data_IF_584399212963
#
_entry.id   IF_584399212963
#
_cell.length_a   1.000
_cell.length_b   1.000
_cell.length_c   1.000
_cell.angle_alpha   90.00
_cell.angle_beta   90.00
_cell.angle_gamma   90.00
#
_symmetry.space_group_name_H-M   'P 1'
#
loop_
_entity.id
_entity.type
_entity.pdbx_description
1 polymer ?
#
# COMPACT_ATOMS: atom_id res chain seq x y z
N UNK A 1 -17.26 28.84 20.85
CA UNK A 1 -17.49 28.65 19.91
C UNK A 1 -16.63 26.74 19.84
N UNK A 2 -17.68 26.24 20.33
CA UNK A 2 -17.46 24.78 20.77
C UNK A 2 -16.38 23.76 19.31
N UNK A 3 -15.16 23.61 19.84
CA UNK A 3 -14.29 22.95 19.02
C UNK A 3 -15.14 21.06 19.44
N UNK A 4 -15.27 21.04 17.47
CA UNK A 4 -15.90 19.64 17.43
C UNK A 4 -14.91 18.95 18.21
N UNK A 5 -14.61 17.78 18.79
CA UNK A 5 -13.48 16.51 19.19
C UNK A 5 -13.97 15.57 17.55
N UNK A 6 -13.17 15.26 16.60
CA UNK A 6 -13.60 14.13 16.11
C UNK A 6 -13.27 13.12 16.75
N UNK A 7 -14.31 12.48 16.88
CA UNK A 7 -14.13 11.19 17.41
C UNK A 7 -13.18 10.42 16.19
N UNK A 8 -12.13 9.63 16.83
CA UNK A 8 -11.80 8.76 16.41
C UNK A 8 -12.64 7.50 15.75
N UNK A 9 -12.03 6.69 14.52
CA UNK A 9 -13.18 5.99 13.53
C UNK A 9 -13.03 4.61 14.55
N UNK A 10 -14.11 4.17 14.61
CA UNK A 10 -14.60 2.68 15.46
C UNK A 10 -13.70 1.35 14.80
N UNK A 11 -12.39 1.50 15.37
CA UNK A 11 -11.79 0.65 15.15
C UNK A 11 -12.11 -1.22 15.02
N UNK A 12 -13.44 -1.40 15.66
CA UNK A 12 -13.38 -2.63 16.16
C UNK A 12 -14.88 -3.08 14.80
N UNK A 13 -14.88 -2.64 13.82
CA UNK A 13 -15.72 -3.68 12.85
C UNK A 13 -14.47 -3.57 11.36
N UNK A 14 -13.28 -3.13 11.37
CA UNK A 14 -12.92 -3.27 10.26
C UNK A 14 -12.10 -4.68 10.33
N UNK A 15 -11.62 -4.94 11.25
CA UNK A 15 -10.66 -6.24 12.05
C UNK A 15 -11.40 -7.22 10.63
N UNK A 16 -12.62 -7.85 11.25
CA UNK A 16 -13.35 -8.93 10.77
C UNK A 16 -13.27 -9.19 9.35
N UNK A 17 -13.60 -7.60 8.91
CA UNK A 17 -13.66 -7.20 7.71
C UNK A 17 -12.47 -7.76 6.86
N UNK A 18 -11.01 -7.04 6.88
CA UNK A 18 -9.80 -7.21 6.77
C UNK A 18 -9.35 -9.11 6.57
N UNK A 19 -9.88 -9.70 7.78
CA UNK A 19 -9.83 -11.01 7.55
C UNK A 19 -10.42 -12.13 6.96
N UNK A 20 -11.86 -11.04 6.16
CA UNK A 20 -12.94 -11.75 5.36
C UNK A 20 -12.31 -11.56 3.76
N UNK A 21 -11.98 -10.26 4.01
CA UNK A 21 -11.64 -9.92 2.50
C UNK A 21 -10.10 -9.21 2.25
N UNK A 22 -9.35 -9.43 3.06
CA UNK A 22 -7.63 -9.34 2.98
C UNK A 22 -7.05 -8.23 2.64
N UNK A 23 -8.34 -7.36 2.82
CA UNK A 23 -7.83 -5.76 2.72
C UNK A 23 -9.02 -4.88 3.59
N UNK A 24 -8.95 -3.25 4.16
CA UNK A 24 -9.80 -3.08 4.82
C UNK A 24 -9.24 -1.26 4.01
N UNK A 25 -10.07 -0.64 3.75
CA UNK A 25 -10.01 1.17 3.59
C UNK A 25 -10.09 1.59 4.57
N UNK A 26 -8.93 2.59 5.05
CA UNK A 26 -9.12 3.31 6.71
C UNK A 26 -8.99 5.33 5.70
N UNK A 27 -10.14 5.68 5.82
CA UNK A 27 -10.39 6.99 5.14
C UNK A 27 -9.61 7.43 6.27
N UNK A 28 -9.29 8.92 5.60
CA UNK A 28 -8.29 10.14 6.75
C UNK A 28 -7.50 9.67 7.20
N UNK A 29 -6.77 9.03 7.08
CA UNK A 29 -5.34 8.33 7.85
C UNK A 29 -4.47 9.82 7.64
N UNK A 30 -4.21 10.67 6.69
CA UNK A 30 -3.85 11.85 6.95
C UNK A 30 -4.17 12.58 6.60
N UNK A 31 -3.84 13.98 6.48
CA UNK A 31 -4.63 14.92 5.97
C UNK A 31 -4.69 15.60 4.42
N UNK A 32 -5.29 16.14 3.90
CA UNK A 32 -4.81 16.59 2.36
C UNK A 32 -3.45 17.50 2.45
N UNK A 33 -2.93 17.78 3.66
CA UNK A 33 -2.21 18.95 3.29
C UNK A 33 -0.63 18.13 3.56
N UNK A 34 -0.94 17.03 4.44
CA UNK A 34 0.11 16.35 4.63
C UNK A 34 0.72 15.51 3.08
N UNK A 35 -0.66 14.95 2.41
CA UNK A 35 -0.40 14.40 1.21
C UNK A 35 0.18 15.18 0.36
N UNK A 36 -0.03 16.75 0.27
CA UNK A 36 0.18 17.57 -0.69
C UNK A 36 2.36 17.81 -0.49
N UNK A 37 2.18 18.05 0.32
CA UNK A 37 3.81 17.71 1.12
C UNK A 37 5.09 16.64 0.86
N UNK A 38 4.32 15.49 1.26
CA UNK A 38 4.52 14.21 0.76
C UNK A 38 4.67 14.50 -0.67
N UNK A 39 3.27 14.37 -1.48
CA UNK A 39 3.48 14.17 -3.25
C UNK A 39 4.89 15.39 -3.82
N UNK A 40 5.07 16.72 -3.07
CA UNK A 40 5.60 17.39 -3.81
C UNK A 40 7.12 16.52 -3.44
N UNK A 41 8.12 16.27 -1.89
CA UNK A 41 8.68 15.82 -1.79
C UNK A 41 8.86 14.49 -2.65
N UNK A 42 7.94 13.71 -2.96
CA UNK A 42 8.15 12.65 -4.08
C UNK A 42 8.70 13.03 -5.54
N UNK A 43 7.80 13.97 -5.71
CA UNK A 43 8.17 14.39 -7.32
C UNK A 43 10.08 15.12 -7.00
N UNK A 44 10.57 15.97 -6.37
CA UNK A 44 11.57 16.35 -5.98
C UNK A 44 12.69 15.27 -6.14
N UNK A 45 12.74 14.40 -5.52
CA UNK A 45 13.13 12.97 -5.24
C UNK A 45 13.36 12.25 -6.37
N UNK A 46 12.33 12.08 -7.09
CA UNK A 46 12.20 11.08 -8.40
C UNK A 46 12.32 11.69 -9.34
N UNK A 47 12.68 13.39 -9.99
CA UNK A 47 13.05 13.79 -10.77
C UNK A 47 14.38 13.76 -11.40
N UNK A 48 15.35 13.43 -10.76
CA UNK A 48 16.57 12.81 -10.78
C UNK A 48 16.52 11.49 -11.21
N UNK A 49 16.07 10.68 -10.66
CA UNK A 49 16.39 8.85 -11.05
C UNK A 49 15.50 8.97 -12.43
N UNK A 50 16.28 8.27 -13.49
CA UNK A 50 15.70 7.64 -14.38
C UNK A 50 14.96 6.31 -14.29
N UNK A 51 13.33 6.23 -14.07
CA UNK A 51 13.18 4.82 -13.39
C UNK A 51 12.04 4.99 -14.62
N UNK A 52 11.73 4.04 -15.65
CA UNK A 52 11.03 3.63 -16.38
C UNK A 52 9.53 3.53 -16.04
N UNK A 53 9.31 2.63 -14.88
CA UNK A 53 8.03 2.23 -14.08
C UNK A 53 7.41 3.22 -13.50
N UNK A 54 7.63 4.30 -13.09
CA UNK A 54 7.40 4.64 -12.20
C UNK A 54 7.03 4.44 -10.46
N UNK A 55 7.93 3.23 -10.50
CA UNK A 55 7.86 2.98 -9.03
C UNK A 55 9.49 3.03 -8.73
N UNK A 56 9.82 3.92 -8.07
CA UNK A 56 10.74 3.50 -7.06
C UNK A 56 10.96 3.24 -5.35
N UNK A 57 11.75 2.44 -4.96
CA UNK A 57 12.05 1.34 -3.61
C UNK A 57 13.06 2.11 -2.64
N UNK A 58 12.75 2.54 -2.04
CA UNK A 58 13.74 3.04 -0.51
C UNK A 58 13.33 1.81 0.85
N UNK A 59 14.59 1.55 0.79
CA UNK A 59 14.53 0.18 1.90
C UNK A 59 14.48 1.32 3.48
N UNK A 60 14.04 0.16 4.77
CA UNK A 60 13.79 0.99 5.97
C UNK A 60 14.87 1.85 6.57
N UNK A 61 16.12 1.32 6.07
CA UNK A 61 17.70 2.11 6.13
C UNK A 61 17.80 2.93 4.95
N UNK A 62 17.61 3.64 3.94
CA UNK A 62 17.57 4.46 3.27
C UNK A 62 16.74 5.47 3.11
N UNK A 63 15.40 5.00 3.59
CA UNK A 63 14.03 6.05 3.32
C UNK A 63 14.29 7.45 3.71
N UNK A 64 13.82 8.27 3.13
CA UNK A 64 14.20 9.57 3.47
C UNK A 64 12.95 9.88 4.80
N UNK A 65 13.45 10.96 5.77
CA UNK A 65 13.11 10.86 7.22
C UNK A 65 11.81 11.31 7.45
N UNK A 66 11.17 12.05 5.87
CA UNK A 66 9.71 12.39 5.65
C UNK A 66 8.86 11.60 5.55
N UNK A 67 9.16 10.57 4.97
CA UNK A 67 8.58 9.14 4.28
C UNK A 67 8.53 8.55 5.14
N UNK A 68 9.79 8.02 6.30
CA UNK A 68 9.85 7.17 6.95
C UNK A 68 8.70 7.70 8.46
N UNK A 69 8.56 9.07 8.41
CA UNK A 69 7.49 9.66 9.45
C UNK A 69 5.83 9.30 8.66
N UNK A 70 6.05 9.19 7.64
CA UNK A 70 4.72 8.99 7.14
C UNK A 70 4.30 7.37 7.16
N UNK A 71 5.57 6.54 6.89
CA UNK A 71 5.27 5.35 6.80
C UNK A 71 5.12 4.62 9.02
N UNK A 72 5.51 5.42 9.49
CA UNK A 72 5.58 5.16 11.02
C UNK A 72 4.38 5.72 11.53
N UNK A 73 3.16 6.58 10.81
CA UNK A 73 2.29 7.60 12.07
C UNK A 73 1.38 6.86 12.31
N UNK A 74 1.53 7.32 13.61
CA UNK A 74 0.74 6.73 14.83
C UNK A 74 -0.90 6.60 14.52
N UNK A 75 -1.60 7.05 13.42
CA UNK A 75 -2.84 6.72 13.21
C UNK A 75 -2.66 5.11 12.34
N UNK A 76 -1.66 5.34 11.21
CA UNK A 76 -1.47 3.84 10.23
C UNK A 76 -1.09 3.03 11.41
N UNK A 77 -0.25 3.11 12.90
CA UNK A 77 0.09 2.46 13.23
C UNK A 77 -0.78 1.49 14.55
N UNK A 78 -1.53 2.46 14.60
CA UNK A 78 -3.13 1.57 15.56
C UNK A 78 -3.58 1.01 14.55
N UNK A 79 -4.00 1.05 12.95
CA UNK A 79 -4.83 -0.20 12.45
C UNK A 79 -3.81 -0.83 12.05
N UNK A 80 -3.04 -0.86 11.87
CA UNK A 80 -1.59 -2.27 11.88
C UNK A 80 -1.65 -2.97 12.61
N UNK A 81 -1.81 -2.36 13.61
CA UNK A 81 -1.79 -3.25 15.29
C UNK A 81 -2.80 -3.83 15.42
N UNK A 82 -3.84 -3.58 14.73
CA UNK A 82 -4.91 -4.44 14.89
C UNK A 82 -5.48 -5.42 14.10
N UNK A 83 -4.64 -5.51 12.49
CA UNK A 83 -4.53 -6.13 11.19
C UNK A 83 -3.21 -7.27 11.59
N UNK A 84 -1.97 -6.61 12.30
CA UNK A 84 -1.17 -7.13 11.86
C UNK A 84 -0.21 -8.25 13.30
N UNK A 85 -0.89 -7.78 14.71
CA UNK A 85 -0.52 -7.41 15.87
C UNK A 85 0.35 -6.62 16.44
N UNK A 86 0.63 -6.41 17.61
CA UNK A 86 1.39 -5.40 18.53
C UNK A 86 2.60 -5.44 17.90
N UNK A 87 3.55 -6.39 17.37
CA UNK A 87 4.71 -5.92 16.91
C UNK A 87 4.86 -5.81 15.72
N UNK A 88 5.67 -4.68 14.95
CA UNK A 88 5.44 -4.53 13.63
C UNK A 88 6.76 -3.89 13.00
N UNK A 89 6.91 -4.69 11.78
CA UNK A 89 8.78 -4.47 11.74
C UNK A 89 8.05 -3.58 10.13
N UNK A 90 9.14 -2.29 10.09
CA UNK A 90 8.53 -1.79 8.56
C UNK A 90 9.96 -2.17 7.98
N UNK A 91 9.74 -2.65 6.24
CA UNK A 91 10.63 -3.02 5.43
C UNK A 91 11.25 -2.48 4.35
N UNK A 92 9.99 -1.88 3.90
CA UNK A 92 10.54 -0.77 2.87
C UNK A 92 9.52 -0.03 2.18
N UNK A 93 9.18 0.64 0.65
CA UNK A 93 8.67 1.88 1.00
C UNK A 93 8.42 1.97 -0.71
N UNK A 94 7.79 2.18 -1.11
CA UNK A 94 7.60 2.62 -2.37
C UNK A 94 6.61 4.44 -3.11
N UNK A 95 7.65 5.21 -3.04
CA UNK A 95 6.37 6.42 -4.10
C UNK A 95 6.45 5.44 -5.29
N UNK A 96 5.06 5.54 -5.42
CA UNK A 96 4.92 5.40 -7.10
C UNK A 96 3.57 6.27 -8.09
N UNK A 97 3.96 6.28 -9.24
CA UNK A 97 2.87 7.29 -9.66
C UNK A 97 2.55 6.82 -10.96
N UNK A 98 1.58 7.33 -11.65
CA UNK A 98 0.78 7.04 -12.85
C UNK A 98 1.16 8.60 -13.83
N UNK A 99 1.07 8.64 -14.89
CA UNK A 99 0.74 10.06 -15.71
C UNK A 99 0.88 9.42 -16.77
N UNK A 100 0.57 10.39 -17.99
CA UNK A 100 0.38 10.27 -19.27
C UNK A 100 1.79 9.86 -19.83
N UNK A 101 2.42 9.31 -19.94
CA UNK A 101 3.47 8.39 -20.56
C UNK A 101 3.76 6.95 -19.29
N UNK A 102 3.29 6.85 -18.71
CA UNK A 102 3.80 5.82 -17.48
C UNK A 102 1.76 5.68 -17.20
N UNK A 103 0.98 5.80 -18.08
CA UNK A 103 -0.39 4.81 -17.79
C UNK A 103 -0.80 3.98 -17.81
N UNK A 104 -0.16 2.55 -18.28
CA UNK A 104 -0.44 1.14 -18.30
C UNK A 104 -1.13 1.03 -16.76
N UNK A 105 -1.79 0.24 -17.39
CA UNK A 105 -2.21 -0.56 -15.55
C UNK A 105 -1.38 -1.27 -15.27
N UNK A 106 -0.95 -1.80 -13.65
CA UNK A 106 -0.81 -3.22 -13.13
C UNK A 106 -1.11 -4.03 -13.45
N UNK A 107 -0.97 -5.44 -13.77
CA UNK A 107 -1.35 -6.33 -13.94
C UNK A 107 -1.85 -6.97 -12.74
N UNK A 108 -2.53 -8.11 -12.64
CA UNK A 108 -3.45 -9.18 -11.68
C UNK A 108 -1.95 -9.62 -11.14
N UNK A 109 -1.91 -9.51 -9.88
CA UNK A 109 -0.76 -9.93 -9.20
C UNK A 109 -0.86 -10.26 -7.83
N UNK A 110 -0.34 -11.31 -6.84
CA UNK A 110 -0.17 -11.32 -5.52
C UNK A 110 0.86 -10.88 -5.40
N UNK A 111 1.35 -9.93 -4.81
CA UNK A 111 2.64 -9.47 -3.82
C UNK A 111 3.71 -10.66 -3.45
N UNK A 112 3.35 -11.69 -2.84
CA UNK A 112 4.06 -12.80 -1.83
C UNK A 112 4.50 -13.94 -3.14
N UNK A 113 4.08 -13.85 -4.16
CA UNK A 113 5.15 -14.52 -5.50
C UNK A 113 5.96 -13.53 -5.39
N UNK A 114 6.61 -12.26 -5.34
CA UNK A 114 7.68 -11.77 -5.47
C UNK A 114 8.58 -11.69 -4.11
N UNK A 115 8.16 -12.13 -2.89
CA UNK A 115 8.87 -11.65 -1.76
C UNK A 115 8.91 -13.13 -0.85
N UNK A 116 8.20 -13.64 -1.12
CA UNK A 116 7.81 -15.24 -0.25
C UNK A 116 8.20 -15.04 1.51
N UNK A 117 8.04 -16.31 1.94
CA UNK A 117 8.44 -16.17 3.78
C UNK A 117 7.19 -16.15 4.48
N UNK A 118 6.78 -15.14 5.70
CA UNK A 118 5.80 -14.99 6.43
C UNK A 118 4.85 -13.85 5.68
N UNK A 119 3.72 -13.32 5.78
CA UNK A 119 2.76 -12.79 5.24
C UNK A 119 3.62 -11.18 5.63
N UNK A 120 3.12 -10.62 4.40
CA UNK A 120 3.62 -9.37 4.69
C UNK A 120 2.37 -8.57 4.10
N UNK A 121 2.03 -6.55 4.56
CA UNK A 121 1.18 -6.19 4.66
C UNK A 121 1.26 -4.60 4.21
N UNK A 122 0.22 -4.50 3.08
CA UNK A 122 1.06 -3.17 2.31
C UNK A 122 -0.03 -2.25 2.42
N UNK A 123 0.42 -0.96 2.84
CA UNK A 123 -0.40 0.66 2.88
C UNK A 123 -0.59 0.92 1.97
N UNK A 124 -1.35 1.23 0.92
CA UNK A 124 -1.48 1.73 -0.31
C UNK A 124 -2.14 3.25 0.02
N UNK A 125 -1.19 3.87 0.08
CA UNK A 125 -1.61 5.20 0.53
C UNK A 125 -1.96 6.58 -0.52
N UNK A 126 -3.21 7.34 -0.67
CA UNK A 126 -3.02 8.07 -1.85
C UNK A 126 -2.76 9.44 -1.47
N UNK A 127 -1.90 9.94 -2.25
CA UNK A 127 -1.32 11.29 -2.04
C UNK A 127 -2.07 12.39 -2.90
N UNK A 128 -2.91 12.03 -3.72
CA UNK A 128 -3.93 12.70 -4.46
C UNK A 128 -4.78 11.82 -4.53
N UNK A 129 -6.30 12.03 -4.66
CA UNK A 129 -7.76 10.96 -5.25
C UNK A 129 -7.09 9.87 -6.11
N UNK A 130 -7.65 8.94 -5.41
CA UNK A 130 -7.47 7.68 -7.19
C UNK A 130 -8.74 7.29 -7.04
N UNK A 131 -9.06 7.89 -8.55
CA UNK A 131 -10.05 7.26 -8.91
C UNK A 131 -10.04 5.96 -10.32
N UNK A 132 -11.11 6.14 -10.50
CA UNK A 132 -11.40 4.73 -11.83
C UNK A 132 -10.33 5.74 -12.94
N UNK A 133 -10.59 6.46 -13.25
CA UNK A 133 -9.83 7.42 -14.56
C UNK A 133 -8.69 7.48 -14.53
N UNK A 134 -8.30 7.65 -13.05
CA UNK A 134 -6.41 8.16 -13.15
C UNK A 134 -5.78 7.07 -12.45
N UNK A 135 -6.27 5.48 -12.14
CA UNK A 135 -6.04 4.37 -11.55
C UNK A 135 -5.71 4.12 -10.36
N UNK A 136 -6.82 4.14 -9.97
CA UNK A 136 -7.52 3.30 -8.26
C UNK A 136 -6.63 2.13 -8.86
N UNK A 137 -6.53 1.46 -7.47
CA UNK A 137 -6.70 -0.27 -7.08
C UNK A 137 -7.94 -0.62 -7.75
N UNK A 138 -7.96 -2.19 -7.89
CA UNK A 138 -8.81 -3.46 -7.68
C UNK A 138 -8.12 -4.24 -7.18
N UNK A 139 -9.51 -5.07 -6.61
CA UNK A 139 -8.90 -5.83 -5.61
C UNK A 139 -10.35 -6.96 -5.82
N UNK A 140 -9.75 -8.40 -5.58
CA UNK A 140 -10.88 -9.23 -5.66
C UNK A 140 -10.60 -10.02 -3.96
N UNK A 141 -11.61 -9.32 -3.48
CA UNK A 141 -12.20 -9.81 -1.69
C UNK A 141 -11.98 -11.22 -1.48
N UNK A 142 -10.92 -11.90 -0.50
CA UNK A 142 -10.90 -13.06 0.34
C UNK A 142 -9.96 -13.80 -0.89
N UNK A 143 -9.60 -13.53 -2.09
CA UNK A 143 -8.18 -13.76 -2.22
C UNK A 143 -6.95 -14.44 -2.01
N UNK A 144 -6.69 -13.49 -0.67
CA UNK A 144 -5.64 -13.90 0.11
C UNK A 144 -5.47 -14.89 0.75
N UNK A 145 -6.90 -16.01 1.14
CA UNK A 145 -6.43 -17.45 1.53
C UNK A 145 -5.72 -18.25 1.00
N UNK A 146 -5.04 -17.94 -0.50
CA UNK A 146 -4.55 -18.84 -0.99
C UNK A 146 -3.99 -18.09 -2.21
N UNK A 147 -2.19 -18.77 -2.23
CA UNK A 147 -1.29 -18.11 -2.93
C UNK A 147 -1.20 -18.87 -4.22
N UNK A 148 -1.10 -18.05 -5.05
CA UNK A 148 -1.76 -18.77 -6.79
C UNK A 148 -0.72 -18.93 -7.36
N UNK A 149 -0.48 -20.17 -8.30
CA UNK A 149 0.45 -19.81 -9.35
C UNK A 149 0.53 -18.66 -10.36
N UNK A 150 1.75 -17.98 -10.53
CA UNK A 150 2.01 -16.94 -11.35
C UNK A 150 2.39 -17.62 -12.27
N UNK A 151 2.08 -16.74 -13.34
CA UNK A 151 2.93 -17.13 -14.86
C UNK A 151 3.93 -15.96 -15.06
N UNK A 152 5.05 -16.58 -15.36
CA UNK A 152 6.21 -15.74 -15.58
C UNK A 152 5.98 -15.34 -16.85
N UNK A 153 6.12 -13.99 -16.90
CA UNK A 153 6.15 -13.03 -18.52
C UNK A 153 7.36 -12.17 -18.62
N UNK A 154 8.10 -12.07 -19.85
CA UNK A 154 9.02 -11.48 -19.93
C UNK A 154 7.87 -9.63 -20.74
N UNK A 155 7.65 -9.01 -19.38
CA UNK A 155 7.50 -7.63 -19.70
C UNK A 155 8.61 -6.28 -19.72
N UNK A 156 8.28 -5.04 -20.08
CA UNK A 156 8.86 -4.32 -20.34
C UNK A 156 8.63 -2.99 -18.66
N UNK A 157 7.61 -3.41 -18.02
CA UNK A 157 6.80 -2.77 -16.72
C UNK A 157 7.37 -3.31 -15.67
N UNK A 158 8.31 -4.22 -15.28
CA UNK A 158 8.69 -5.03 -14.09
C UNK A 158 8.22 -6.00 -13.35
N UNK A 159 6.09 -6.63 -14.41
CA UNK A 159 5.58 -7.31 -13.49
C UNK A 159 5.60 -8.66 -14.26
N UNK A 160 6.86 -8.98 -13.69
CA UNK A 160 7.22 -10.72 -14.28
C UNK A 160 6.56 -11.77 -13.92
N UNK A 161 5.90 -11.61 -12.72
CA UNK A 161 4.81 -12.87 -12.13
C UNK A 161 3.49 -11.85 -12.22
N UNK A 162 2.33 -12.73 -12.91
CA UNK A 162 1.26 -12.02 -12.94
C UNK A 162 -0.10 -13.25 -13.46
N UNK A 163 -1.12 -13.07 -12.63
CA UNK A 163 -2.31 -13.59 -13.10
C UNK A 163 -3.20 -13.68 -14.14
N UNK A 164 -3.32 -14.24 -14.93
CA UNK A 164 -4.07 -14.06 -16.81
C UNK A 164 -5.43 -13.77 -15.74
N UNK A 165 -5.70 -12.79 -16.82
CA UNK A 165 -7.56 -12.42 -16.75
C UNK A 165 -8.23 -13.67 -16.97
N UNK A 166 -7.86 -14.88 -17.81
CA UNK A 166 -8.58 -15.69 -18.33
C UNK A 166 -9.27 -16.62 -16.94
N UNK A 167 -7.86 -16.73 -16.10
CA UNK A 167 -8.17 -17.79 -14.27
C UNK A 167 -9.11 -16.49 -13.69
N UNK A 168 -9.21 -15.34 -13.75
CA UNK A 168 -10.06 -14.26 -12.82
C UNK A 168 -11.65 -14.17 -13.31
N UNK A 169 -12.21 -14.96 -14.54
CA UNK A 169 -13.94 -14.96 -14.74
C UNK A 169 -14.84 -14.67 -14.19
N UNK A 170 -14.73 -15.62 -13.40
CA UNK A 170 -15.66 -16.04 -12.00
C UNK A 170 -15.45 -15.10 -10.95
N UNK A 171 -14.55 -14.27 -10.84
CA UNK A 171 -14.22 -13.25 -9.90
C UNK A 171 -14.95 -12.36 -9.92
N UNK A 172 -14.94 -11.73 -8.18
CA UNK A 172 -15.76 -10.51 -7.94
C UNK A 172 -15.13 -9.42 -8.15
N UNK A 173 -14.71 -8.67 -8.72
CA UNK A 173 -13.87 -7.13 -9.13
C UNK A 173 -14.39 -6.51 -8.46
N UNK A 174 -13.46 -5.80 -7.47
CA UNK A 174 -14.02 -4.49 -6.60
C UNK A 174 -13.43 -3.37 -7.16
N UNK A 175 -13.76 -2.38 -7.43
CA UNK A 175 -12.83 -0.85 -7.76
C UNK A 175 -12.43 -0.68 -6.21
N UNK A 176 -11.57 0.19 -5.75
CA UNK A 176 -11.26 0.70 -4.44
C UNK A 176 -10.69 2.25 -5.02
N UNK A 177 -11.19 3.24 -4.98
CA UNK A 177 -11.19 4.71 -4.99
C UNK A 177 -10.56 5.02 -3.69
N UNK A 178 -9.61 6.27 -3.79
CA UNK A 178 -9.38 6.36 -2.53
C UNK A 178 -9.33 8.28 -2.85
N UNK A 179 -9.55 8.91 -1.41
CA UNK A 179 -9.74 10.46 -1.58
C UNK A 179 -8.27 10.58 -1.23
N UNK A 180 -7.37 11.59 -1.32
CA UNK A 180 -5.94 11.96 -0.69
C UNK A 180 -6.06 11.76 0.85
N UNK A 181 -5.26 11.05 1.07
CA UNK A 181 -4.95 11.06 3.07
C UNK A 181 -5.51 9.74 3.40
N UNK A 182 -6.68 9.34 1.89
CA UNK A 182 -6.75 7.51 2.85
C UNK A 182 -5.78 6.41 2.28
N UNK A 183 -5.99 5.24 3.04
CA UNK A 183 -5.26 4.15 3.30
C UNK A 183 -6.15 2.93 2.57
N UNK A 184 -5.45 2.31 1.14
CA UNK A 184 -5.77 0.75 1.45
C UNK A 184 -4.59 -0.31 1.75
N UNK A 185 -5.26 -0.65 3.16
CA UNK A 185 -4.05 -1.78 4.03
C UNK A 185 -4.63 -3.39 3.56
N UNK A 186 -3.74 -3.68 2.72
CA UNK A 186 -4.00 -5.25 2.61
C UNK A 186 -2.64 -6.13 2.48
N UNK A 187 -3.16 -7.48 2.81
CA UNK A 187 -2.23 -8.65 2.98
C UNK A 187 -1.35 -9.13 1.41
N UNK A 188 -0.77 -9.65 1.27
CA UNK A 188 0.34 -9.69 0.30
C UNK A 188 -0.06 -10.59 -0.71
N UNK A 189 -0.95 -11.60 -0.25
CA UNK A 189 -1.77 -12.83 -1.26
C UNK A 189 -3.28 -11.90 -1.51
N UNK A 190 -3.56 -10.81 -1.29
CA UNK A 190 -4.38 -10.26 -1.96
C UNK A 190 -4.29 -10.00 -3.46
N UNK A 191 -5.33 -10.87 -4.18
CA UNK A 191 -5.02 -10.49 -5.64
C UNK A 191 -5.56 -8.79 -6.03
N UNK A 192 -4.74 -8.08 -6.63
CA UNK A 192 -4.54 -6.73 -6.83
C UNK A 192 -4.03 -6.35 -8.30
N UNK A 193 -4.78 -5.40 -8.94
CA UNK A 193 -4.53 -4.83 -9.87
C UNK A 193 -4.97 -3.33 -9.89
N UNK A 194 -4.79 -2.40 -10.56
CA UNK A 194 -5.25 -0.84 -10.91
C UNK A 194 -5.33 -0.68 -12.21
N UNK A 195 -6.17 0.27 -12.33
CA UNK A 195 -6.40 0.91 -13.53
C UNK A 195 -5.79 1.88 -14.22
N UNK A 196 -5.57 1.93 -15.87
CA UNK A 196 -4.86 2.58 -15.84
C UNK A 196 -5.21 4.16 -15.62
N UNK A 197 -4.33 4.70 -16.49
CA UNK A 197 -4.18 6.13 -16.07
C UNK A 197 -4.89 7.24 -17.18
N UNK A 198 -6.10 7.28 -17.35
CA UNK A 198 -6.94 7.71 -18.65
C UNK A 198 -6.97 9.60 -18.77
N UNK A 199 -6.26 9.85 -17.45
CA UNK A 199 -6.58 11.55 -17.03
C UNK A 199 -5.85 12.58 -17.58
N UNK A 200 -4.33 12.17 -18.16
CA UNK A 200 -3.57 13.05 -18.46
C UNK A 200 -3.09 13.80 -17.43
N UNK A 201 -3.32 13.56 -16.33
CA UNK A 201 -2.77 14.06 -15.30
C UNK A 201 -2.02 12.83 -14.31
N UNK A 202 -0.91 13.86 -13.60
CA UNK A 202 -0.38 12.31 -12.71
C UNK A 202 -0.95 12.35 -11.51
N UNK A 203 -0.79 10.67 -11.04
CA UNK A 203 -1.21 10.06 -10.05
C UNK A 203 -0.38 9.56 -9.04
N UNK A 204 -0.03 10.05 -8.08
CA UNK A 204 0.76 9.62 -6.86
C UNK A 204 0.09 9.26 -5.92
N UNK A 205 1.08 7.60 -5.74
CA UNK A 205 0.82 7.22 -4.35
C UNK A 205 1.95 6.69 -3.29
N UNK A 206 2.09 6.42 -2.13
CA UNK A 206 3.04 5.88 -1.19
C UNK A 206 2.46 4.48 -0.51
N UNK A 207 3.46 3.04 -1.12
CA UNK A 207 3.25 2.22 -0.35
C UNK A 207 4.07 1.43 0.72
N UNK A 208 4.18 2.11 1.53
CA UNK A 208 5.25 1.32 3.16
C UNK A 208 4.55 -0.47 2.83
N UNK A 209 5.36 -1.06 2.99
CA UNK A 209 5.58 -2.36 3.47
C UNK A 209 6.34 -3.03 4.80
N UNK A 210 5.07 -4.02 5.62
CA UNK A 210 4.97 -3.97 7.05
C UNK A 210 5.11 -5.38 7.27
N UNK A 211 5.36 -6.31 8.39
CA UNK A 211 5.30 -7.84 8.87
C UNK A 211 5.07 -7.53 10.31
N UNK A 212 4.70 -8.78 10.58
CA UNK A 212 4.53 -9.63 12.16
C UNK A 212 6.00 -9.69 12.51
N UNK A 213 6.42 -9.08 13.84
CA UNK A 213 7.89 -9.26 13.89
C UNK A 213 7.98 -10.50 14.76
N UNK A 214 6.63 -11.13 15.34
CA UNK A 214 6.58 -12.18 15.91
C UNK A 214 6.56 -13.64 15.24
N UNK A 215 6.52 -13.78 13.86
CA UNK A 215 6.54 -14.40 13.21
C UNK A 215 8.09 -14.57 12.29
N UNK A 216 8.33 -15.79 12.14
CA UNK A 216 9.89 -15.63 11.57
C UNK A 216 9.77 -15.88 9.99
N UNK A 217 10.35 -14.91 9.70
CA UNK A 217 10.62 -15.04 8.17
C UNK A 217 11.71 -15.68 7.19
N UNK A 218 11.91 -16.17 6.76
CA UNK A 218 12.65 -16.99 5.38
C UNK A 218 12.61 -15.87 3.81
N UNK A 219 12.10 -14.69 4.02
CA UNK A 219 12.21 -14.14 2.43
C UNK A 219 14.01 -13.21 3.10
N UNK A 220 14.63 -13.51 1.74
CA UNK A 220 15.70 -12.74 1.49
C UNK A 220 15.76 -11.64 0.82
N UNK A 221 14.92 -10.80 0.68
CA UNK A 221 14.26 -9.61 -0.10
C UNK A 221 14.38 -8.57 0.53
N UNK A 222 14.82 -8.66 2.11
CA UNK A 222 14.88 -7.52 2.80
C UNK A 222 16.12 -7.96 3.51
N UNK A 223 17.27 -7.33 3.72
CA UNK A 223 18.43 -7.26 4.49
C UNK A 223 18.12 -6.62 5.88
N UNK A 224 17.38 -5.73 5.92
CA UNK A 224 17.08 -4.72 6.99
C UNK A 224 15.49 -4.36 7.56
N UNK A 225 15.28 -4.74 8.16
CA UNK A 225 13.94 -4.56 8.79
C UNK A 225 13.97 -2.97 10.08
N UNK A 226 12.87 -2.40 10.38
CA UNK A 226 13.10 -1.46 11.45
C UNK A 226 11.45 -1.48 12.07
N UNK A 227 11.94 -2.04 13.62
CA UNK A 227 11.24 -2.26 14.74
C UNK A 227 10.47 -1.18 14.84
N UNK A 228 8.87 -0.89 14.94
CA UNK A 228 8.55 0.17 15.22
C UNK A 228 7.57 -0.02 16.89
N UNK A 229 7.90 0.41 17.63
CA UNK A 229 7.39 0.46 18.92
C UNK A 229 5.91 0.74 19.05
N UNK A 230 5.45 -0.05 19.90
CA UNK A 230 3.76 0.20 20.04
C UNK A 230 3.66 1.48 20.33
N UNK A 231 2.10 1.61 19.50
CA UNK A 231 1.79 3.75 19.57
C UNK A 231 1.05 2.94 20.96
N UNK A 232 1.43 4.01 22.61
CA UNK A 232 1.17 4.11 23.58
C UNK A 232 -0.43 5.14 23.09
N UNK A 233 -1.48 4.52 23.68
CA UNK A 233 -2.83 5.28 23.41
C UNK A 233 -3.07 6.40 24.32
N UNK A 234 -2.19 6.72 25.34
CA UNK A 234 -2.13 7.86 26.48
C UNK A 234 -0.97 8.99 25.59
N UNK A 235 0.01 8.45 25.15
CA UNK A 235 0.87 9.54 24.54
C UNK A 235 0.28 10.78 23.41
N UNK A 236 -0.68 11.82 23.63
CA UNK A 236 -0.73 12.75 22.80
C UNK A 236 -0.20 13.92 23.24
N UNK A 237 1.05 13.68 21.70
CA UNK A 237 2.41 14.55 21.28
C UNK A 237 1.89 15.86 20.53
#
# INVERSE_FOLDING_TARGET
MQIHNSSSPPLGQDVSSFHENGYIIAPAVYTPEEMAVCKRSAQELTESQSGPSGVFVWMCDTIPTLFEGIACHSRLMAILQVVIGPRIEFLSAKPVFKSAQVNFPSPWHQDQAYWGGAPKYSAWIALEDATLENGCLKVIPGSHRSALDHAAVQDKIGFGNRILDEDLKNETIVDAPLNAGDALIFHDCLLHSSHPNLSGRDRWSFIPTYRNADLPDLSTVWSTSKHIAPCDPNHNS
#
